data_IF_010595048640
#
_entry.id   IF_010595048640
#
_cell.length_a   1.000
_cell.length_b   1.000
_cell.length_c   1.000
_cell.angle_alpha   90.00
_cell.angle_beta   90.00
_cell.angle_gamma   90.00
#
_symmetry.space_group_name_H-M   'P 1'
#
loop_
_entity.id
_entity.type
_entity.pdbx_description
1 polymer ?
#
# COMPACT_ATOMS: atom_id res chain seq x y z
N UNK A 1 -24.99 -2.28 -12.55
CA UNK A 1 -23.62 -2.14 -12.52
C UNK A 1 -22.80 -1.78 -11.28
N UNK A 2 -22.77 -2.95 -10.82
CA UNK A 2 -22.12 -2.98 -9.18
C UNK A 2 -21.33 -1.86 -9.07
N UNK A 3 -20.58 -2.11 -7.81
CA UNK A 3 -19.57 -0.81 -7.55
C UNK A 3 -18.13 -1.42 -7.67
N UNK A 4 -17.97 -2.66 -8.11
CA UNK A 4 -16.34 -3.44 -8.40
C UNK A 4 -16.41 -3.19 -9.73
N UNK A 5 -17.53 -3.21 -10.77
CA UNK A 5 -17.49 -2.90 -11.78
C UNK A 5 -16.77 -1.21 -12.02
N UNK A 6 -17.23 -0.39 -11.23
CA UNK A 6 -17.21 1.35 -11.56
C UNK A 6 -15.92 1.03 -11.09
N UNK A 7 -15.38 0.76 -9.89
CA UNK A 7 -13.76 0.36 -9.37
C UNK A 7 -12.94 0.06 -10.57
N UNK A 8 -13.41 -0.76 -10.82
CA UNK A 8 -12.17 -1.58 -11.72
C UNK A 8 -11.65 -0.58 -12.96
N UNK A 9 -12.80 -0.07 -13.64
CA UNK A 9 -12.94 0.87 -15.02
C UNK A 9 -12.69 2.00 -14.59
N UNK A 10 -12.77 3.00 -13.47
CA UNK A 10 -12.34 3.77 -12.69
C UNK A 10 -11.40 4.09 -12.18
N UNK A 11 -10.61 3.23 -11.10
CA UNK A 11 -9.53 3.76 -10.28
C UNK A 11 -8.18 2.73 -10.83
N UNK A 12 -8.34 1.76 -11.70
CA UNK A 12 -7.09 1.45 -11.92
C UNK A 12 -6.58 2.55 -12.51
N UNK A 13 -6.44 3.46 -13.16
CA UNK A 13 -5.82 4.36 -14.19
C UNK A 13 -5.07 4.97 -12.44
N UNK A 14 -5.67 5.59 -11.80
CA UNK A 14 -4.95 6.24 -10.43
C UNK A 14 -3.63 5.08 -10.06
N UNK A 15 -4.36 4.01 -9.58
CA UNK A 15 -3.85 2.85 -9.23
C UNK A 15 -2.13 2.71 -9.73
N UNK A 16 -2.57 2.73 -10.59
CA UNK A 16 -0.91 2.58 -12.21
C UNK A 16 -0.33 3.78 -12.11
N UNK A 17 -0.67 4.88 -11.90
CA UNK A 17 0.08 6.44 -12.08
C UNK A 17 0.31 6.78 -13.16
N UNK A 18 -0.79 6.15 -14.59
CA UNK A 18 -0.82 6.34 -15.73
C UNK A 18 -2.14 7.14 -15.94
N UNK A 19 -2.18 8.19 -16.42
CA UNK A 19 -2.86 9.64 -17.03
C UNK A 19 -3.31 9.22 -18.52
N UNK A 20 -4.48 8.95 -19.09
CA UNK A 20 -5.20 8.37 -19.49
C UNK A 20 -4.50 9.47 -21.24
N UNK A 21 -4.27 9.01 -21.99
CA UNK A 21 -4.16 10.20 -23.31
C UNK A 21 -4.82 11.13 -23.62
N UNK A 22 -4.86 12.46 -23.43
CA UNK A 22 -6.29 13.48 -23.51
C UNK A 22 -6.82 13.50 -22.66
N UNK A 23 -6.90 13.33 -21.30
CA UNK A 23 -7.18 13.81 -20.07
C UNK A 23 -6.99 14.88 -19.53
N UNK A 24 -7.53 15.76 -19.16
CA UNK A 24 -7.00 17.18 -18.37
C UNK A 24 -6.69 17.16 -17.04
N UNK A 25 -5.69 17.38 -16.76
CA UNK A 25 -4.90 17.36 -15.48
C UNK A 25 -6.02 17.33 -14.54
N UNK A 26 -6.29 18.59 -14.31
CA UNK A 26 -7.89 18.60 -13.25
C UNK A 26 -8.65 17.72 -13.06
N UNK A 27 -8.70 16.98 -14.37
CA UNK A 27 -9.84 15.65 -14.12
C UNK A 27 -9.16 14.34 -13.45
N UNK A 28 -7.47 14.44 -14.01
CA UNK A 28 -6.64 13.44 -13.57
C UNK A 28 -7.05 13.65 -11.92
N UNK A 29 -6.12 14.57 -11.41
CA UNK A 29 -6.17 15.09 -9.76
C UNK A 29 -7.17 14.95 -9.19
N UNK A 30 -8.58 14.79 -9.73
CA UNK A 30 -9.46 14.99 -9.29
C UNK A 30 -10.29 13.61 -8.55
N UNK A 31 -10.02 12.88 -9.67
CA UNK A 31 -9.50 10.98 -9.77
C UNK A 31 -9.15 10.37 -8.97
N UNK A 32 -7.59 10.83 -9.21
CA UNK A 32 -6.16 10.22 -7.96
C UNK A 32 -6.90 10.88 -6.96
N UNK A 33 -7.51 12.02 -6.14
CA UNK A 33 -8.33 12.14 -4.90
C UNK A 33 -9.02 11.24 -4.70
N UNK A 34 -9.89 10.88 -5.12
CA UNK A 34 -11.07 9.97 -5.37
C UNK A 34 -10.62 8.62 -4.90
N UNK A 35 -9.44 8.33 -5.35
CA UNK A 35 -9.34 7.26 -5.24
C UNK A 35 -8.29 7.10 -4.09
N UNK A 36 -8.08 7.58 -3.67
CA UNK A 36 -6.90 8.11 -2.47
C UNK A 36 -7.94 8.29 -1.33
N UNK A 37 -8.92 8.69 -1.33
CA UNK A 37 -10.18 8.54 -0.27
C UNK A 37 -10.91 7.40 0.13
N UNK A 38 -10.82 6.73 -1.38
CA UNK A 38 -11.65 5.26 -1.04
C UNK A 38 -10.95 4.42 -0.31
N UNK A 39 -9.91 4.42 -0.87
CA UNK A 39 -8.35 3.84 -0.09
C UNK A 39 -8.40 3.76 1.05
N UNK A 40 -8.14 5.16 1.62
CA UNK A 40 -7.98 5.56 3.10
C UNK A 40 -9.84 4.82 4.10
N UNK A 41 -10.45 4.67 3.23
CA UNK A 41 -11.79 4.82 4.03
C UNK A 41 -12.33 3.18 3.77
N UNK A 42 -11.27 2.12 3.26
CA UNK A 42 -11.51 0.92 3.11
C UNK A 42 -10.42 0.53 4.10
N UNK A 43 -9.42 0.61 4.19
CA UNK A 43 -8.37 0.37 4.98
C UNK A 43 -8.65 0.07 6.71
N UNK A 44 -7.76 -0.77 7.31
CA UNK A 44 -7.99 -0.84 8.66
C UNK A 44 -7.45 0.27 9.31
N UNK A 45 -7.44 0.59 10.35
CA UNK A 45 -7.11 2.40 10.94
C UNK A 45 -5.43 2.42 11.44
N UNK A 46 -4.73 1.34 11.35
CA UNK A 46 -3.59 1.26 11.66
C UNK A 46 -2.95 1.16 10.20
N UNK A 47 -3.83 0.60 8.85
CA UNK A 47 -2.78 0.64 8.25
C UNK A 47 -3.09 2.59 7.16
N UNK A 48 -4.48 3.05 7.03
CA UNK A 48 -5.11 3.87 6.99
C UNK A 48 -4.04 5.34 7.87
N UNK A 49 -3.63 4.86 8.65
CA UNK A 49 -2.22 6.10 9.56
C UNK A 49 -1.41 6.29 8.62
N UNK A 50 -0.71 5.03 8.35
CA UNK A 50 0.42 5.56 7.63
C UNK A 50 0.73 5.71 6.28
N UNK A 51 -0.14 6.15 5.95
CA UNK A 51 -1.38 6.81 4.29
C UNK A 51 -1.19 7.96 3.94
N UNK A 52 -1.62 8.44 5.60
CA UNK A 52 -2.36 10.08 5.66
C UNK A 52 -1.46 10.97 5.29
N UNK A 53 -0.34 10.95 4.95
CA UNK A 53 0.08 11.75 4.13
C UNK A 53 0.66 11.86 3.50
N UNK A 54 0.22 10.61 2.20
CA UNK A 54 0.30 10.27 1.03
C UNK A 54 -0.37 10.62 0.34
N UNK A 55 -0.07 11.98 -0.95
CA UNK A 55 -0.85 12.72 -1.75
C UNK A 55 -1.19 12.82 -3.01
N UNK A 56 -1.04 11.16 -3.32
CA UNK A 56 -1.23 10.90 -4.96
C UNK A 56 -1.05 9.27 -4.18
N UNK A 57 -2.36 8.50 -4.93
CA UNK A 57 -2.45 7.11 -5.10
C UNK A 57 -0.91 6.25 -5.66
N UNK A 58 -0.35 7.32 -6.85
CA UNK A 58 0.92 6.54 -6.40
C UNK A 58 1.88 6.46 -5.07
N UNK A 59 1.96 7.42 -4.37
CA UNK A 59 3.04 7.80 -3.76
C UNK A 59 2.40 6.28 -2.26
N UNK A 60 1.19 6.58 -2.10
CA UNK A 60 0.57 5.64 -0.80
C UNK A 60 0.46 3.95 -1.41
N UNK A 61 0.79 3.62 -2.89
CA UNK A 61 1.40 2.76 -3.52
C UNK A 61 2.14 2.54 -3.51
N UNK A 62 2.90 2.69 -3.28
CA UNK A 62 4.56 2.83 -2.84
C UNK A 62 4.84 2.44 -1.60
N UNK A 63 4.24 3.24 -0.11
CA UNK A 63 4.02 3.43 0.94
C UNK A 63 3.68 1.81 1.48
N UNK A 64 2.54 1.44 0.98
CA UNK A 64 1.71 0.10 0.85
C UNK A 64 3.33 -0.87 0.73
N UNK A 65 3.54 -1.04 -0.79
CA UNK A 65 4.85 -1.82 -1.10
C UNK A 65 5.82 -1.92 -0.20
N UNK A 66 6.33 -0.92 0.27
CA UNK A 66 7.55 -1.29 1.15
C UNK A 66 7.28 -1.47 2.59
N UNK A 67 5.62 -1.57 2.82
CA UNK A 67 5.38 -2.07 4.36
C UNK A 67 5.30 -3.43 4.39
N UNK A 68 5.08 -3.41 3.27
CA UNK A 68 4.85 -5.35 3.02
C UNK A 68 6.16 -5.87 2.04
N UNK A 69 6.73 -5.91 1.49
CA UNK A 69 7.45 -5.93 0.76
C UNK A 69 8.82 -6.17 1.80
N UNK A 70 8.94 -4.87 2.47
CA UNK A 70 10.04 -5.46 3.69
C UNK A 70 10.05 -6.00 4.70
N UNK A 71 10.71 -7.43 4.84
CA UNK A 71 10.17 -8.26 6.23
C UNK A 71 11.18 -7.55 7.27
N UNK A 72 9.88 -7.24 8.38
CA UNK A 72 10.09 -6.54 9.74
C UNK A 72 11.69 -7.27 9.99
N UNK A 73 12.89 -6.82 9.77
CA UNK A 73 13.94 -7.46 9.93
C UNK A 73 13.91 -7.56 11.64
N UNK A 74 13.70 -6.71 12.32
CA UNK A 74 13.50 -6.79 13.87
C UNK A 74 12.94 -7.86 14.75
N UNK A 75 12.20 -8.56 13.99
CA UNK A 75 11.89 -9.92 14.81
C UNK A 75 13.00 -11.24 14.82
N UNK A 76 13.97 -10.82 14.29
CA UNK A 76 15.08 -11.73 13.83
C UNK A 76 16.40 -11.09 14.64
N UNK A 77 16.21 -10.54 15.60
CA UNK A 77 17.41 -10.74 17.04
C UNK A 77 17.39 -11.81 17.63
N UNK A 78 18.09 -12.89 17.84
CA UNK A 78 18.45 -13.64 18.50
C UNK A 78 18.80 -13.53 19.83
N UNK A 79 17.95 -13.12 20.77
CA UNK A 79 18.31 -12.88 22.05
C UNK A 79 19.03 -13.96 22.81
N UNK A 80 20.04 -14.30 22.93
CA UNK A 80 21.07 -14.55 24.03
C UNK A 80 20.98 -16.15 24.67
N UNK A 81 21.99 -17.14 23.98
CA UNK A 81 22.70 -17.93 25.31
C UNK A 81 22.31 -19.22 25.61
N UNK A 82 22.30 -20.37 25.72
CA UNK A 82 23.46 -21.29 25.84
C UNK A 82 23.26 -22.60 25.06
N UNK A 83 24.49 -23.38 24.65
CA UNK A 83 24.58 -24.34 24.00
C UNK A 83 24.51 -26.02 25.19
N UNK A 84 23.77 -26.73 25.12
CA UNK A 84 24.17 -27.70 25.68
C UNK A 84 25.04 -28.90 24.63
N UNK A 85 25.96 -29.32 25.27
CA UNK A 85 26.57 -30.19 24.75
C UNK A 85 26.25 -31.47 25.78
N UNK A 86 25.78 -32.47 24.97
CA UNK A 86 25.70 -33.88 24.90
C UNK A 86 24.69 -35.02 23.98
N UNK A 87 24.79 -35.46 22.32
CA UNK A 87 24.24 -36.85 22.38
C UNK A 87 25.68 -37.05 21.04
N UNK A 88 27.11 -37.81 21.72
CA UNK A 88 27.09 -39.15 21.75
C UNK A 88 26.10 -40.02 20.81
N UNK A 89 27.38 -40.13 19.67
CA UNK A 89 27.73 -41.34 18.90
C UNK A 89 29.03 -40.60 18.43
#
# INVERSE_FOLDING_TARGET
>A
MQIEDYLYQKMYQPLTGKSLYGMKQTNWELLDQQALGVIQLTLAKNVAFNILNEKTTIDLMKTLSNMYEKPSADLMKPSALTPTRQELY
#
